data_IF_955017554450
#
_entry.id   IF_955017554450
#
_cell.length_a   1.000
_cell.length_b   1.000
_cell.length_c   1.000
_cell.angle_alpha   90.00
_cell.angle_beta   90.00
_cell.angle_gamma   90.00
#
_symmetry.space_group_name_H-M   'P 1'
#
loop_
_entity.id
_entity.type
_entity.pdbx_description
1 polymer ?
#
# COMPACT_ATOMS: atom_id res chain seq x y z
N UNK A 1 -17.27 15.64 35.52
CA UNK A 1 -18.32 14.87 34.55
C UNK A 1 -18.71 15.27 33.13
N UNK A 2 -19.87 16.19 33.07
CA UNK A 2 -20.50 16.55 31.96
C UNK A 2 -19.11 16.83 30.47
N UNK A 3 -17.85 17.17 30.82
CA UNK A 3 -17.23 18.03 29.99
C UNK A 3 -16.71 15.89 29.09
N UNK A 4 -16.35 14.84 29.95
CA UNK A 4 -16.04 13.69 29.94
C UNK A 4 -16.92 12.63 28.91
N UNK A 5 -18.14 13.44 29.02
CA UNK A 5 -19.36 12.36 28.57
C UNK A 5 -19.76 13.28 26.69
N UNK A 6 -19.40 14.32 26.98
CA UNK A 6 -19.05 15.36 25.97
C UNK A 6 -18.11 15.00 25.04
N UNK A 7 -16.90 14.73 25.12
CA UNK A 7 -16.04 14.37 24.83
C UNK A 7 -15.71 12.96 24.22
N UNK A 8 -16.74 11.65 25.14
CA UNK A 8 -16.33 10.36 24.25
C UNK A 8 -17.71 10.71 23.41
N UNK A 9 -18.77 11.55 23.11
CA UNK A 9 -19.97 11.55 22.68
C UNK A 9 -19.65 11.81 20.89
N UNK A 10 -18.40 12.68 21.21
CA UNK A 10 -17.76 13.31 19.74
C UNK A 10 -16.63 12.52 19.21
N UNK A 11 -16.05 11.59 19.83
CA UNK A 11 -15.24 10.67 19.70
C UNK A 11 -15.92 9.33 19.08
N UNK A 12 -17.45 9.28 19.86
CA UNK A 12 -18.14 8.18 18.74
C UNK A 12 -18.98 9.04 17.26
N UNK A 13 -19.13 9.87 17.65
CA UNK A 13 -19.67 10.72 16.63
C UNK A 13 -18.49 10.79 15.10
N UNK A 14 -17.33 11.15 15.50
CA UNK A 14 -16.50 10.72 14.54
C UNK A 14 -16.16 9.17 14.14
N UNK A 15 -16.11 8.31 14.96
CA UNK A 15 -15.92 7.04 14.78
C UNK A 15 -17.51 6.20 13.77
N UNK A 16 -18.42 6.85 14.34
CA UNK A 16 -19.72 6.52 13.40
C UNK A 16 -19.82 7.31 12.17
N UNK A 17 -19.38 8.25 11.54
CA UNK A 17 -19.13 9.02 10.41
C UNK A 17 -18.27 8.50 9.97
N UNK A 18 -16.64 7.74 10.39
CA UNK A 18 -15.94 7.33 9.25
C UNK A 18 -16.56 5.76 8.77
N UNK A 19 -17.27 5.39 9.78
CA UNK A 19 -17.72 3.99 9.69
C UNK A 19 -19.09 4.16 8.72
N UNK A 20 -19.85 5.37 8.55
CA UNK A 20 -20.66 5.29 7.78
C UNK A 20 -19.98 6.26 6.46
N UNK A 21 -18.65 7.21 6.72
CA UNK A 21 -18.01 6.67 5.21
C UNK A 21 -17.62 5.83 4.76
N UNK A 22 -17.05 4.45 4.96
CA UNK A 22 -16.46 3.26 4.75
C UNK A 22 -17.46 2.40 4.20
N UNK A 23 -19.33 2.85 4.51
CA UNK A 23 -20.37 1.90 4.33
C UNK A 23 -20.99 2.90 3.19
N UNK A 24 -21.07 3.90 3.42
CA UNK A 24 -21.61 4.74 2.24
C UNK A 24 -20.93 5.22 0.70
N UNK A 25 -19.58 5.05 0.95
CA UNK A 25 -18.67 4.97 -0.50
C UNK A 25 -19.20 4.36 -1.37
N UNK A 26 -19.37 3.08 -1.54
CA UNK A 26 -19.71 1.68 -2.54
C UNK A 26 -21.16 2.29 -2.52
N UNK A 27 -21.65 3.11 -1.43
CA UNK A 27 -23.61 2.89 -1.66
C UNK A 27 -23.87 4.39 -2.69
N UNK A 28 -22.47 5.71 -2.61
CA UNK A 28 -23.04 6.92 -3.13
C UNK A 28 -22.01 6.40 -4.89
N UNK A 29 -21.68 5.42 -5.65
CA UNK A 29 -20.73 4.90 -6.39
C UNK A 29 -21.42 3.93 -7.52
N UNK A 30 -23.08 3.54 -6.24
CA UNK A 30 -23.80 2.48 -7.20
C UNK A 30 -24.84 3.46 -8.09
N UNK A 31 -24.30 3.56 -9.44
CA UNK A 31 -25.30 4.40 -10.53
C UNK A 31 -26.19 3.16 -10.96
N UNK A 32 -27.58 3.58 -10.81
CA UNK A 32 -28.41 3.21 -11.85
C UNK A 32 -28.33 2.69 -12.88
N UNK A 33 -27.46 1.25 -13.18
CA UNK A 33 -27.73 1.02 -15.04
C UNK A 33 -29.17 1.26 -15.76
N UNK A 34 -29.22 2.77 -15.97
CA UNK A 34 -30.66 2.96 -17.12
C UNK A 34 -29.59 2.09 -18.30
N UNK A 35 -30.46 0.93 -18.82
CA UNK A 35 -30.28 0.37 -20.26
C UNK A 35 -31.12 1.36 -21.37
N UNK A 36 -30.72 2.63 -21.05
CA UNK A 36 -31.42 3.10 -22.69
C UNK A 36 -29.80 3.11 -23.64
N UNK A 37 -30.69 2.75 -25.12
CA UNK A 37 -29.49 2.91 -26.35
C UNK A 37 -29.47 4.66 -26.42
N UNK A 38 -28.46 4.61 -26.11
CA UNK A 38 -27.83 6.64 -26.58
C UNK A 38 -27.38 6.63 -26.99
N UNK A 39 -27.28 7.71 -28.27
CA UNK A 39 -26.60 8.39 -29.50
C UNK A 39 -25.10 8.04 -28.93
N UNK A 40 -24.32 7.99 -30.13
CA UNK A 40 -22.70 7.84 -30.53
C UNK A 40 -22.00 9.04 -29.66
N UNK A 41 -22.62 10.65 -30.54
CA UNK A 41 -21.88 11.84 -29.52
C UNK A 41 -22.18 11.75 -28.38
N UNK A 42 -23.58 11.47 -27.86
CA UNK A 42 -23.63 12.18 -26.39
C UNK A 42 -22.54 10.78 -25.47
N UNK A 43 -22.31 9.89 -25.67
CA UNK A 43 -21.43 8.81 -25.21
C UNK A 43 -19.98 9.76 -25.25
N UNK A 44 -19.60 9.90 -26.39
CA UNK A 44 -18.33 10.50 -25.94
C UNK A 44 -18.29 12.08 -25.17
N UNK A 45 -19.50 13.34 -25.23
CA UNK A 45 -19.02 13.88 -24.04
C UNK A 45 -19.62 14.00 -22.97
N UNK A 46 -20.19 12.55 -22.72
CA UNK A 46 -20.32 12.17 -21.39
C UNK A 46 -18.96 11.22 -21.04
N UNK A 47 -18.36 10.46 -21.31
CA UNK A 47 -17.27 9.66 -21.26
C UNK A 47 -16.32 10.86 -20.75
N UNK A 48 -15.81 12.19 -21.31
CA UNK A 48 -15.09 13.05 -20.77
C UNK A 48 -15.49 13.93 -19.67
N UNK A 49 -16.58 14.06 -19.58
CA UNK A 49 -17.69 14.66 -18.49
C UNK A 49 -16.58 12.85 -17.03
N UNK A 50 -16.55 11.91 -17.54
CA UNK A 50 -16.18 10.86 -16.43
C UNK A 50 -14.77 11.21 -16.11
N UNK A 51 -13.95 11.28 -17.44
CA UNK A 51 -12.42 11.31 -17.17
C UNK A 51 -12.00 12.48 -16.21
N UNK A 52 -12.72 13.85 -16.48
CA UNK A 52 -12.47 14.95 -15.43
C UNK A 52 -12.89 14.56 -14.32
N UNK A 53 -14.12 14.15 -13.76
CA UNK A 53 -14.82 13.97 -13.16
C UNK A 53 -13.42 12.86 -12.09
N UNK A 54 -13.06 11.75 -12.25
CA UNK A 54 -12.34 10.98 -12.07
C UNK A 54 -10.89 11.27 -11.68
N UNK A 55 -10.31 12.66 -12.50
CA UNK A 55 -8.86 13.41 -12.35
C UNK A 55 -9.50 13.86 -10.94
N UNK A 56 -10.23 14.39 -10.19
CA UNK A 56 -10.94 15.42 -9.41
C UNK A 56 -11.40 14.43 -8.23
N UNK A 57 -12.19 13.13 -8.51
CA UNK A 57 -12.33 12.56 -7.27
C UNK A 57 -10.92 11.51 -6.41
N UNK A 58 -9.99 11.00 -7.67
CA UNK A 58 -9.07 10.49 -7.17
C UNK A 58 -8.25 10.45 -6.85
N UNK A 59 -7.61 12.31 -7.28
CA UNK A 59 -6.79 13.09 -6.73
C UNK A 59 -7.64 13.09 -4.58
N UNK A 60 -8.45 13.49 -4.78
CA UNK A 60 -8.92 14.01 -3.55
C UNK A 60 -8.88 12.91 -2.60
N UNK A 61 -9.41 11.54 -3.23
CA UNK A 61 -9.59 10.66 -2.35
C UNK A 61 -7.95 9.71 -1.98
N UNK A 62 -7.18 9.74 -2.82
CA UNK A 62 -5.69 9.71 -2.79
C UNK A 62 -5.20 10.69 -1.36
N UNK A 63 -5.52 11.82 -2.01
CA UNK A 63 -5.08 12.82 -0.61
C UNK A 63 -5.37 13.17 0.85
N UNK A 64 -6.71 12.30 0.97
CA UNK A 64 -7.25 11.92 2.00
C UNK A 64 -6.70 10.96 2.66
N UNK A 65 -6.50 10.05 1.82
CA UNK A 65 -6.05 8.67 2.23
C UNK A 65 -4.73 8.49 3.15
N UNK A 66 -3.81 9.22 2.17
CA UNK A 66 -2.65 9.27 2.44
C UNK A 66 -2.25 10.27 3.39
N UNK A 67 -3.37 11.20 3.40
CA UNK A 67 -2.80 12.61 4.51
C UNK A 67 -3.56 11.68 5.97
N UNK A 68 -4.57 11.42 6.28
CA UNK A 68 -5.24 10.77 7.49
C UNK A 68 -4.44 9.76 8.64
N UNK A 69 -3.15 9.02 8.24
CA UNK A 69 -2.53 8.56 8.85
C UNK A 69 -1.43 9.07 9.25
N UNK A 70 -1.27 9.83 8.44
CA UNK A 70 0.10 11.04 8.49
C UNK A 70 0.03 11.99 9.87
N UNK A 71 -1.56 12.84 9.55
CA UNK A 71 -1.84 13.63 10.29
C UNK A 71 -2.69 12.88 12.09
N UNK A 72 -2.98 11.47 12.08
CA UNK A 72 -3.03 11.01 13.07
C UNK A 72 -1.83 11.18 14.38
N UNK A 73 -1.15 11.53 14.03
CA UNK A 73 0.00 12.00 15.60
C UNK A 73 -0.65 13.49 15.80
N UNK A 74 -1.14 14.36 15.13
CA UNK A 74 -2.57 15.14 16.05
C UNK A 74 -3.40 14.84 16.83
N UNK A 75 -4.47 13.88 16.03
CA UNK A 75 -5.73 13.34 16.31
C UNK A 75 -5.66 12.22 17.09
N UNK A 76 -6.08 12.33 18.56
CA UNK A 76 -6.31 11.40 19.32
C UNK A 76 -6.74 9.85 18.87
N UNK A 77 -7.76 9.92 18.38
CA UNK A 77 -8.28 8.35 17.57
C UNK A 77 -7.47 7.80 16.36
N UNK A 78 -6.83 8.77 15.74
CA UNK A 78 -5.45 8.10 14.70
C UNK A 78 -4.48 8.07 15.20
N UNK A 79 -4.26 8.02 16.28
CA UNK A 79 -2.92 8.02 16.80
C UNK A 79 -2.30 6.06 16.35
N UNK A 80 -0.98 6.18 16.12
CA UNK A 80 -0.80 4.75 15.77
C UNK A 80 -0.55 3.58 16.72
N UNK A 81 -1.05 4.05 17.86
CA UNK A 81 -1.30 3.52 19.18
C UNK A 81 -2.47 3.19 19.26
N UNK A 82 -3.45 3.47 18.77
CA UNK A 82 -4.77 3.45 18.82
C UNK A 82 -5.58 1.72 18.75
N UNK A 83 -6.40 0.98 18.90
CA UNK A 83 -6.91 0.21 18.97
C UNK A 83 -7.49 0.46 17.34
N UNK A 84 -8.28 1.31 17.22
CA UNK A 84 -8.96 1.79 15.52
C UNK A 84 -7.86 1.98 14.88
N UNK A 85 -6.83 2.35 15.14
CA UNK A 85 -5.83 2.57 13.77
C UNK A 85 -5.39 0.85 12.92
N UNK A 86 -5.11 -0.13 14.26
CA UNK A 86 -5.00 -1.07 13.62
C UNK A 86 -6.12 -1.73 12.98
N UNK A 87 -7.31 -1.52 13.13
CA UNK A 87 -8.49 -1.81 12.90
C UNK A 87 -8.71 -1.77 11.22
N UNK A 88 -8.70 -0.22 11.06
CA UNK A 88 -8.49 0.27 9.88
C UNK A 88 -7.46 0.23 8.93
N UNK A 89 -5.63 -0.44 9.46
CA UNK A 89 -5.05 -0.73 8.64
C UNK A 89 -5.23 -2.25 8.15
N UNK A 90 -5.84 -3.00 9.54
CA UNK A 90 -5.92 -4.03 8.46
C UNK A 90 -7.47 -4.02 7.59
N UNK A 91 -8.41 -3.35 7.32
CA UNK A 91 -9.02 -3.03 6.85
C UNK A 91 -8.36 -2.60 5.18
N UNK A 92 -7.20 -1.97 5.31
CA UNK A 92 -6.44 -1.06 4.28
C UNK A 92 -5.95 -2.21 2.98
N UNK A 93 -5.24 -3.02 4.35
CA UNK A 93 -4.67 -4.07 3.75
C UNK A 93 -5.36 -5.05 3.28
N UNK A 94 -6.46 -5.37 3.36
CA UNK A 94 -7.76 -6.33 2.84
C UNK A 94 -8.05 -5.94 1.57
N UNK A 95 -8.17 -4.68 1.25
CA UNK A 95 -8.30 -4.09 0.15
C UNK A 95 -7.53 -3.99 -1.05
N UNK A 96 -6.25 -4.21 -0.50
CA UNK A 96 -5.06 -3.85 -1.28
C UNK A 96 -4.55 -5.33 -1.61
N UNK A 97 -4.75 -6.07 -1.30
CA UNK A 97 -4.27 -7.37 -0.79
C UNK A 97 -5.46 -7.88 -2.27
N UNK A 98 -7.03 -7.74 -2.05
CA UNK A 98 -7.88 -8.50 -3.25
C UNK A 98 -7.62 -7.51 -4.48
N UNK A 99 -7.30 -6.01 -4.28
CA UNK A 99 -6.60 -4.98 -5.68
C UNK A 99 -5.71 -5.89 -5.99
N UNK A 100 -4.32 -6.57 -5.85
CA UNK A 100 -3.62 -7.07 -5.91
C UNK A 100 -4.11 -8.66 -6.74
N UNK A 101 -4.78 -9.28 -6.48
CA UNK A 101 -4.89 -10.65 -6.81
C UNK A 101 -6.82 -10.84 -7.49
N UNK A 102 -7.53 -9.68 -7.67
CA UNK A 102 -8.56 -9.68 -8.19
C UNK A 102 -8.75 -8.57 -9.11
N UNK A 103 -8.49 -7.54 -8.92
CA UNK A 103 -8.23 -6.42 -10.19
C UNK A 103 -7.12 -6.57 -10.76
N UNK A 104 -5.86 -6.10 -10.71
CA UNK A 104 -4.77 -5.87 -11.18
C UNK A 104 -4.06 -7.52 -11.78
N UNK A 105 -3.91 -8.42 -10.95
CA UNK A 105 -3.72 -9.71 -11.56
C UNK A 105 -4.62 -10.19 -13.29
N UNK A 106 -5.92 -10.21 -12.99
CA UNK A 106 -7.04 -10.72 -13.93
C UNK A 106 -6.25 -9.59 -15.45
N UNK A 107 -6.54 -8.37 -14.87
CA UNK A 107 -6.08 -7.00 -16.29
C UNK A 107 -5.01 -8.01 -16.88
N UNK A 108 -4.20 -8.20 -16.08
CA UNK A 108 -2.61 -8.66 -16.65
C UNK A 108 -2.67 -10.11 -17.05
N UNK A 109 -3.72 -10.84 -17.10
CA UNK A 109 -3.84 -12.09 -17.73
C UNK A 109 -4.82 -11.94 -19.10
N UNK A 110 -5.87 -10.60 -18.92
CA UNK A 110 -6.45 -10.41 -20.40
C UNK A 110 -5.54 -10.14 -21.11
N UNK A 111 -4.62 -8.73 -21.13
CA UNK A 111 -3.83 -8.58 -21.83
C UNK A 111 -2.78 -9.36 -22.33
N UNK A 112 -2.06 -9.91 -21.70
CA UNK A 112 -1.02 -11.07 -21.88
C UNK A 112 -1.84 -12.48 -22.83
N UNK A 113 -2.69 -12.90 -22.50
CA UNK A 113 -3.45 -13.94 -23.48
C UNK A 113 -4.12 -13.47 -24.09
N UNK A 114 -4.55 -12.10 -24.68
CA UNK A 114 -5.58 -11.56 -25.60
C UNK A 114 -4.79 -12.39 -26.80
N UNK A 115 -6.24 -12.50 -27.79
CA UNK A 115 -5.58 -13.34 -28.97
C UNK A 115 -5.30 -12.47 -30.08
N UNK A 116 -5.07 -10.87 -29.65
CA UNK A 116 -4.52 -9.69 -30.51
C UNK A 116 -2.99 -10.62 -30.09
N UNK A 117 -2.44 -10.85 -29.06
CA UNK A 117 -1.44 -11.48 -29.63
C UNK A 117 -0.44 -12.92 -30.29
N UNK A 118 0.78 -12.89 -30.73
CA UNK A 118 1.06 -14.05 -31.18
C UNK A 118 0.87 -15.51 -30.25
N UNK A 119 0.16 -16.46 -30.30
CA UNK A 119 0.93 -17.91 -29.76
C UNK A 119 2.26 -18.10 -29.04
N UNK A 120 3.00 -17.51 -29.64
CA UNK A 120 4.23 -17.81 -29.63
C UNK A 120 5.28 -16.39 -28.69
N UNK A 121 5.94 -16.31 -27.98
CA UNK A 121 5.62 -17.12 -27.17
C UNK A 121 4.35 -16.75 -25.78
N UNK A 122 3.68 -15.87 -26.22
CA UNK A 122 2.81 -15.15 -25.23
C UNK A 122 1.39 -16.67 -24.38
N UNK A 123 1.14 -17.42 -25.82
CA UNK A 123 -0.10 -18.02 -25.07
C UNK A 123 0.78 -19.50 -25.53
N UNK A 124 2.06 -19.54 -25.07
CA UNK A 124 2.60 -20.83 -24.63
C UNK A 124 3.17 -21.27 -23.07
N UNK A 125 3.41 -20.06 -22.83
CA UNK A 125 3.88 -19.80 -21.26
C UNK A 125 3.21 -18.96 -20.29
N UNK A 126 2.98 -19.25 -19.32
CA UNK A 126 2.24 -18.17 -18.03
C UNK A 126 2.51 -16.62 -17.55
N UNK A 127 3.54 -15.60 -18.75
CA UNK A 127 3.71 -14.94 -18.42
C UNK A 127 3.52 -14.06 -17.40
N UNK A 128 2.29 -13.76 -17.04
CA UNK A 128 1.42 -13.36 -16.06
C UNK A 128 1.67 -13.76 -15.00
N UNK A 129 1.79 -14.94 -14.50
CA UNK A 129 2.14 -15.31 -13.06
C UNK A 129 3.92 -15.39 -12.84
N UNK A 130 4.77 -15.36 -13.89
CA UNK A 130 6.07 -15.54 -13.89
C UNK A 130 6.46 -14.19 -13.66
N UNK A 131 6.04 -13.25 -14.07
CA UNK A 131 6.51 -11.92 -13.88
C UNK A 131 5.93 -11.46 -12.32
N UNK A 132 4.24 -11.75 -12.10
CA UNK A 132 4.10 -11.64 -10.66
C UNK A 132 4.81 -11.84 -9.53
N UNK A 133 5.09 -13.19 -10.11
CA UNK A 133 6.12 -13.94 -9.23
C UNK A 133 7.60 -13.31 -9.01
N UNK A 134 8.20 -13.32 -10.15
CA UNK A 134 9.35 -12.58 -9.47
C UNK A 134 9.38 -10.86 -9.63
N UNK A 135 8.48 -10.46 -9.45
CA UNK A 135 7.96 -8.91 -9.09
C UNK A 135 8.11 -9.30 -7.54
N UNK A 136 7.29 -10.41 -7.00
CA UNK A 136 6.98 -10.42 -5.49
C UNK A 136 8.26 -11.04 -4.81
N UNK A 137 9.21 -11.81 -5.36
CA UNK A 137 11.07 -11.90 -4.59
C UNK A 137 11.59 -11.17 -5.42
N UNK A 138 11.56 -9.95 -5.66
CA UNK A 138 12.45 -8.73 -6.24
C UNK A 138 11.59 -7.38 -5.01
N UNK A 139 10.48 -7.63 -4.50
CA UNK A 139 10.17 -6.95 -3.41
C UNK A 139 10.98 -7.33 -1.91
N UNK A 140 10.88 -8.33 -1.77
CA UNK A 140 11.54 -9.38 -1.02
C UNK A 140 13.03 -8.91 -0.73
N UNK A 141 13.45 -9.43 -1.81
CA UNK A 141 15.08 -9.20 -2.15
C UNK A 141 15.30 -7.38 -1.83
N UNK A 142 14.48 -6.55 -2.14
CA UNK A 142 15.19 -5.12 -2.23
C UNK A 142 14.67 -5.02 -0.42
N UNK A 143 13.82 -5.69 0.13
CA UNK A 143 13.25 -5.51 1.85
C UNK A 143 14.55 -5.72 2.39
N UNK A 144 15.08 -7.32 2.28
CA UNK A 144 15.71 -7.80 2.58
C UNK A 144 17.30 -7.03 2.74
N UNK A 145 17.60 -6.63 1.29
CA UNK A 145 18.94 -6.11 1.01
C UNK A 145 19.10 -5.03 1.81
N UNK A 146 18.26 -4.05 1.89
CA UNK A 146 17.99 -2.68 2.23
C UNK A 146 18.06 -2.82 4.14
N UNK A 147 17.27 -4.17 4.47
CA UNK A 147 17.45 -3.69 6.18
C UNK A 147 18.59 -4.51 6.68
N UNK A 148 19.40 -5.60 5.53
CA UNK A 148 20.96 -5.61 6.01
C UNK A 148 21.89 -5.26 6.06
N UNK A 149 21.69 -3.96 4.83
CA UNK A 149 23.00 -3.46 4.77
C UNK A 149 22.56 -1.92 5.64
N UNK A 150 21.76 -1.79 6.28
CA UNK A 150 21.59 -0.46 7.53
C UNK A 150 21.82 -1.42 8.19
N UNK A 151 21.89 -2.92 8.64
CA UNK A 151 22.15 -3.32 9.99
C UNK A 151 23.66 -3.53 9.83
N UNK A 152 23.81 -3.75 8.83
CA UNK A 152 25.76 -4.10 8.73
C UNK A 152 26.20 -2.57 9.08
N UNK A 153 25.95 -1.37 8.39
CA UNK A 153 26.14 0.11 8.56
C UNK A 153 26.11 0.60 10.66
N UNK A 154 24.31 -0.01 11.37
CA UNK A 154 24.61 0.33 12.28
C UNK A 154 25.42 -0.16 13.38
N UNK A 155 26.03 -1.67 12.88
CA UNK A 155 26.85 -2.25 13.45
C UNK A 155 28.34 -1.83 13.70
N UNK A 156 28.80 -1.61 12.41
CA UNK A 156 30.04 -0.94 12.06
C UNK A 156 30.82 0.58 12.86
N UNK A 157 29.53 0.94 13.58
CA UNK A 157 29.53 2.46 13.97
C UNK A 157 29.14 3.09 15.47
N UNK A 158 29.52 2.16 16.47
CA UNK A 158 29.70 2.03 17.61
C UNK A 158 31.23 0.93 18.24
N UNK A 159 32.05 1.05 18.08
CA UNK A 159 33.25 0.78 18.54
C UNK A 159 32.90 1.83 20.34
N UNK A 160 32.97 1.15 21.00
CA UNK A 160 32.74 1.74 22.56
C UNK A 160 34.02 2.18 22.99
N UNK A 161 34.75 3.60 23.01
CA UNK A 161 35.28 4.33 23.60
C UNK A 161 35.05 4.25 24.80
N UNK A 162 35.30 2.72 25.69
CA UNK A 162 35.41 2.88 27.29
C UNK A 162 36.59 4.24 27.70
N UNK A 163 35.91 5.18 28.20
CA UNK A 163 36.49 6.39 28.74
C UNK A 163 36.84 5.58 30.08
N UNK A 164 38.42 5.01 30.25
CA UNK A 164 39.59 5.30 31.59
C UNK A 164 38.52 6.08 32.73
N UNK A 165 38.18 6.05 33.20
CA UNK A 165 38.09 6.28 34.38
C UNK A 165 38.83 6.01 35.08
N UNK A 166 40.46 6.77 35.38
CA UNK A 166 41.02 6.88 36.77
C UNK A 166 40.73 6.76 38.17
N UNK A 167 41.05 5.97 39.01
CA UNK A 167 40.37 4.89 40.20
C UNK A 167 41.52 3.89 40.41
N UNK A 168 43.16 4.48 41.14
CA UNK A 168 43.61 3.67 42.20
C UNK A 168 42.80 2.75 42.78
N UNK A 169 42.92 1.34 43.33
CA UNK A 169 43.51 0.52 44.34
C UNK A 169 43.86 -0.81 43.71
N UNK A 170 44.68 -0.82 44.86
CA UNK A 170 46.04 -2.01 44.67
C UNK A 170 45.57 -3.05 45.76
N UNK A 171 45.49 -4.58 45.00
CA UNK A 171 46.30 -5.71 45.97
C UNK A 171 46.52 -6.84 44.86
N UNK A 172 47.65 -7.70 44.93
CA UNK A 172 48.12 -8.46 44.87
C UNK A 172 47.51 -9.97 44.95
N UNK A 173 48.12 -10.85 43.55
CA UNK A 173 47.78 -11.95 43.41
C UNK A 173 48.25 -12.96 42.50
N UNK A 174 49.74 -13.27 41.53
CA UNK A 174 50.29 -14.29 41.20
C UNK A 174 49.48 -15.05 39.96
N UNK A 175 50.06 -16.17 39.37
CA UNK A 175 49.30 -15.91 38.25
C UNK A 175 49.16 -17.64 37.51
N UNK A 176 48.46 -18.13 36.47
CA UNK A 176 48.67 -19.42 35.60
C UNK A 176 47.62 -20.11 35.55
N UNK A 177 47.01 -19.94 34.26
CA UNK A 177 46.73 -21.27 33.04
C UNK A 177 46.54 -20.63 31.65
N UNK A 178 47.34 -21.19 30.74
CA UNK A 178 46.50 -20.98 29.32
C UNK A 178 45.58 -22.18 29.25
N UNK A 179 44.74 -21.85 28.32
CA UNK A 179 44.11 -22.45 27.80
C UNK A 179 43.09 -22.05 26.20
N UNK A 180 43.13 -21.85 25.33
CA UNK A 180 41.98 -21.70 23.87
C UNK A 180 41.54 -22.84 23.99
N UNK A 181 40.26 -22.98 24.37
CA UNK A 181 38.79 -23.47 23.61
C UNK A 181 37.81 -22.62 23.22
N UNK A 182 37.33 -22.88 21.99
CA UNK A 182 36.39 -22.34 21.43
C UNK A 182 35.06 -23.01 22.08
N UNK A 183 33.95 -22.20 22.35
CA UNK A 183 32.45 -22.83 22.32
C UNK A 183 31.71 -21.86 22.99
N UNK A 184 30.43 -21.37 22.72
CA UNK A 184 29.41 -20.72 22.77
C UNK A 184 29.10 -19.46 23.39
N UNK A 185 29.55 -18.58 23.12
CA UNK A 185 28.65 -17.29 23.30
C UNK A 185 27.27 -17.22 23.44
N UNK A 186 26.15 -17.48 24.07
CA UNK A 186 24.94 -17.29 24.32
C UNK A 186 25.05 -15.61 24.09
N UNK A 187 24.88 -15.00 23.00
CA UNK A 187 24.81 -13.39 23.07
C UNK A 187 22.99 -13.72 23.50
N UNK A 188 22.53 -13.83 24.83
CA UNK A 188 20.77 -13.01 25.52
C UNK A 188 20.96 -11.73 24.51
N UNK A 189 20.11 -11.81 23.46
CA UNK A 189 20.07 -10.14 22.78
C UNK A 189 19.12 -9.95 23.70
N UNK A 190 19.27 -9.29 25.05
CA UNK A 190 18.28 -8.46 25.53
C UNK A 190 17.90 -6.94 24.35
N UNK A 191 17.00 -7.05 24.01
CA UNK A 191 16.20 -6.17 23.23
C UNK A 191 16.06 -4.97 24.22
N UNK A 192 16.49 -4.48 24.33
CA UNK A 192 16.60 -2.65 24.61
C UNK A 192 17.31 -2.05 23.87
N UNK A 193 16.79 -0.91 22.53
CA UNK A 193 17.24 -0.12 21.53
C UNK A 193 16.82 -0.31 20.56
N UNK A 194 15.11 -0.81 19.92
CA UNK A 194 14.56 -0.73 18.67
C UNK A 194 14.70 0.18 18.60
N UNK A 195 14.98 1.38 18.58
CA UNK A 195 13.95 2.56 17.28
C UNK A 195 14.60 2.42 15.93
N UNK A 196 15.81 2.76 15.88
CA UNK A 196 15.98 2.48 14.56
C UNK A 196 16.24 1.71 13.55
N UNK A 197 16.07 0.34 13.26
CA UNK A 197 16.33 -0.42 13.01
C UNK A 197 14.46 -0.54 11.85
N UNK A 198 13.12 -0.51 13.00
CA UNK A 198 12.17 -0.38 12.46
C UNK A 198 11.77 0.57 11.09
N UNK A 199 12.28 1.94 11.55
CA UNK A 199 11.71 2.83 11.54
C UNK A 199 12.58 2.98 10.11
N UNK A 200 13.99 2.55 9.62
CA UNK A 200 14.63 2.45 8.39
C UNK A 200 13.73 1.35 7.07
N UNK A 201 13.75 0.35 8.39
CA UNK A 201 12.36 -0.95 7.21
C UNK A 201 11.38 -0.09 6.75
N UNK A 202 10.49 0.73 7.99
CA UNK A 202 9.47 1.14 7.50
C UNK A 202 9.40 2.67 5.94
N UNK A 203 11.05 3.15 5.91
CA UNK A 203 10.87 3.95 4.75
C UNK A 203 11.81 3.07 3.86
N UNK A 204 11.90 2.10 3.83
CA UNK A 204 12.22 1.31 2.85
C UNK A 204 10.83 0.94 2.04
N UNK A 205 9.81 0.20 2.77
CA UNK A 205 8.91 0.09 2.32
C UNK A 205 7.89 1.07 1.84
N UNK A 206 8.17 2.13 2.81
CA UNK A 206 7.05 3.10 2.26
C UNK A 206 7.72 3.48 0.60
N UNK A 207 9.47 3.54 0.29
CA UNK A 207 9.49 3.54 -1.29
C UNK A 207 9.07 2.62 -2.01
N UNK A 208 9.65 1.59 -1.72
CA UNK A 208 8.93 0.00 -2.87
C UNK A 208 7.41 0.50 -3.00
N UNK A 209 6.50 0.64 -1.97
CA UNK A 209 5.56 0.63 -2.05
C UNK A 209 5.15 1.75 -3.08
N UNK A 210 5.51 2.92 -2.96
CA UNK A 210 5.68 4.17 -3.33
C UNK A 210 5.86 3.84 -4.83
N UNK A 211 7.00 3.16 -5.50
CA UNK A 211 7.50 2.72 -6.68
C UNK A 211 7.04 1.93 -7.21
N UNK A 212 6.14 1.12 -6.65
CA UNK A 212 4.88 -0.18 -7.35
C UNK A 212 3.86 0.76 -7.70
N UNK A 213 3.42 1.17 -6.78
CA UNK A 213 1.68 1.89 -6.91
C UNK A 213 2.21 3.11 -8.27
N UNK A 214 3.20 3.90 -8.32
CA UNK A 214 3.26 4.39 -9.11
C UNK A 214 3.28 3.68 -10.75
N UNK A 215 4.26 2.68 -10.68
CA UNK A 215 3.86 2.06 -12.09
C UNK A 215 2.87 1.66 -12.30
N UNK A 216 2.12 1.27 -12.00
CA UNK A 216 0.95 0.75 -11.89
C UNK A 216 -0.46 1.83 -12.31
N UNK A 217 -0.24 3.01 -11.28
CA UNK A 217 -0.87 3.74 -11.59
C UNK A 217 -1.54 4.72 -12.25
N UNK A 218 -0.14 4.99 -12.92
CA UNK A 218 0.30 5.63 -14.18
C UNK A 218 -0.57 4.76 -15.49
N UNK A 219 -0.21 3.59 -15.87
CA UNK A 219 -0.61 2.37 -16.67
C UNK A 219 -2.33 2.57 -16.60
N UNK A 220 -2.79 1.90 -15.41
CA UNK A 220 -4.26 2.40 -15.33
C UNK A 220 -4.94 4.01 -15.37
N UNK A 221 -4.24 4.36 -15.45
CA UNK A 221 -4.66 6.41 -15.67
C UNK A 221 -4.98 6.77 -17.16
N UNK A 222 -3.94 5.81 -17.93
CA UNK A 222 -3.48 5.73 -19.38
C UNK A 222 -4.38 5.28 -19.56
N UNK A 223 -4.87 4.53 -19.34
CA UNK A 223 -5.93 3.05 -19.96
C UNK A 223 -7.62 3.78 -19.49
N UNK A 224 -7.70 4.29 -18.28
CA UNK A 224 -9.44 5.01 -18.13
C UNK A 224 -8.90 6.56 -18.80
N UNK A 225 -8.19 7.11 -19.21
CA UNK A 225 -8.09 8.28 -19.66
C UNK A 225 -8.54 8.28 -21.44
N UNK A 226 -8.19 7.26 -21.84
CA UNK A 226 -7.70 6.62 -23.24
C UNK A 226 -9.18 5.90 -23.01
N UNK A 227 -10.26 5.55 -22.45
CA UNK A 227 -11.53 4.92 -22.93
C UNK A 227 -12.51 5.80 -22.87
N UNK A 228 -12.92 5.57 -24.51
CA UNK A 228 -14.15 6.28 -24.70
C UNK A 228 -15.57 5.68 -24.14
N UNK A 229 -15.59 4.59 -23.67
CA UNK A 229 -16.96 3.91 -22.76
C UNK A 229 -17.55 4.26 -21.76
N UNK A 230 -18.79 4.95 -21.32
CA UNK A 230 -18.99 5.77 -20.34
C UNK A 230 -19.34 4.32 -19.09
N UNK A 231 -19.89 3.47 -19.63
CA UNK A 231 -20.05 1.86 -19.17
C UNK A 231 -18.76 1.57 -18.52
N UNK A 232 -17.96 1.53 -18.85
CA UNK A 232 -16.58 1.02 -18.54
C UNK A 232 -16.16 1.59 -17.69
N UNK A 233 -15.72 3.50 -18.30
CA UNK A 233 -15.18 4.24 -17.48
C UNK A 233 -16.36 4.43 -15.87
N UNK A 234 -17.54 4.34 -15.60
CA UNK A 234 -18.48 4.30 -14.44
C UNK A 234 -17.55 4.02 -13.37
N UNK A 235 -17.65 2.52 -14.00
CA UNK A 235 -17.68 1.55 -12.39
C UNK A 235 -15.95 1.50 -12.12
N UNK A 236 -15.40 1.87 -13.36
CA UNK A 236 -13.71 1.97 -13.10
C UNK A 236 -13.09 3.08 -12.11
N UNK A 237 -14.01 4.32 -12.34
CA UNK A 237 -13.57 5.36 -11.26
C UNK A 237 -14.66 4.97 -10.34
N UNK A 238 -15.41 4.45 -9.89
CA UNK A 238 -15.78 3.76 -8.60
C UNK A 238 -14.45 2.88 -7.91
N UNK A 239 -14.32 2.17 -8.59
CA UNK A 239 -12.88 0.99 -8.10
C UNK A 239 -12.22 1.62 -8.01
N UNK A 240 -11.37 2.13 -8.83
CA UNK A 240 -10.06 3.24 -8.63
C UNK A 240 -10.10 4.28 -7.69
N UNK A 241 -11.35 4.76 -7.28
CA UNK A 241 -11.09 5.71 -5.82
C UNK A 241 -11.41 5.05 -5.10
N UNK A 242 -12.08 3.95 -4.77
CA UNK A 242 -12.25 3.24 -3.37
C UNK A 242 -10.91 2.79 -3.38
N UNK A 243 -10.27 1.97 -4.14
CA UNK A 243 -8.68 1.28 -3.65
C UNK A 243 -7.66 2.08 -3.22
N UNK A 244 -7.84 3.19 -4.46
CA UNK A 244 -6.87 4.31 -4.38
C UNK A 244 -6.79 4.90 -2.58
N UNK A 245 -8.09 5.29 -2.06
CA UNK A 245 -8.43 6.00 -1.07
C UNK A 245 -7.53 4.91 0.19
N UNK A 246 -7.93 3.71 0.01
CA UNK A 246 -7.24 2.70 1.31
C UNK A 246 -6.00 2.20 0.93
N UNK A 247 -5.13 2.17 -0.54
CA UNK A 247 -3.66 1.77 -0.55
C UNK A 247 -3.14 3.64 0.06
N UNK A 248 -3.65 4.29 0.22
CA UNK A 248 -3.47 6.10 0.66
C UNK A 248 -3.37 5.70 1.86
N UNK A 249 -4.13 4.84 3.05
CA UNK A 249 -4.15 4.82 4.16
C UNK A 249 -3.08 3.97 4.29
N UNK A 250 -2.58 2.83 3.33
CA UNK A 250 -1.59 1.86 3.93
C UNK A 250 -0.34 2.59 4.10
N UNK A 251 -0.03 3.55 2.94
CA UNK A 251 1.06 3.99 2.57
C UNK A 251 1.23 5.28 3.82
N UNK A 252 0.22 5.83 3.90
CA UNK A 252 0.52 7.22 5.05
C UNK A 252 0.59 6.67 6.25
N UNK A 253 0.11 5.39 6.88
CA UNK A 253 0.46 4.44 7.52
C UNK A 253 2.59 4.49 7.68
N UNK A 254 2.51 3.79 6.83
CA UNK A 254 4.15 3.34 6.34
C UNK A 254 4.75 4.66 7.00
N UNK A 255 4.61 5.92 6.04
CA UNK A 255 5.13 7.17 5.60
C UNK A 255 5.05 7.37 7.17
N UNK A 256 4.54 7.42 7.99
CA UNK A 256 3.79 8.15 9.38
C UNK A 256 4.90 7.39 10.58
N UNK A 257 5.32 5.95 10.29
CA UNK A 257 5.72 5.27 10.84
C UNK A 257 7.35 5.23 10.79
N UNK A 258 7.50 5.98 9.83
CA UNK A 258 9.12 5.98 9.04
C UNK A 258 9.16 7.11 9.31
N UNK A 259 9.25 8.07 9.90
CA UNK A 259 9.27 9.46 10.44
C UNK A 259 10.40 10.78 9.47
N UNK A 260 9.68 10.25 8.04
CA UNK A 260 10.54 11.25 7.39
C UNK A 260 10.32 13.01 7.52
N UNK A 261 11.27 13.84 7.17
CA UNK A 261 11.00 15.07 7.19
C UNK A 261 9.79 15.70 6.46
N UNK A 262 9.20 16.50 6.56
CA UNK A 262 7.94 16.88 6.34
C UNK A 262 8.43 17.22 5.21
N UNK A 263 9.01 17.93 4.34
CA UNK A 263 9.27 17.74 3.24
C UNK A 263 9.35 16.75 2.24
N UNK A 264 10.01 15.56 2.62
CA UNK A 264 10.14 14.22 1.91
C UNK A 264 8.11 13.60 2.28
N UNK A 265 7.95 13.75 3.37
CA UNK A 265 6.39 13.52 3.71
C UNK A 265 5.72 14.32 2.88
N UNK A 266 5.72 15.52 2.34
CA UNK A 266 5.02 15.68 1.37
C UNK A 266 4.88 15.51 0.73
N UNK A 267 6.21 15.44 -0.14
CA UNK A 267 6.50 14.99 -1.30
C UNK A 267 6.15 13.45 -1.95
N UNK A 268 6.25 12.58 -1.33
CA UNK A 268 5.46 11.15 -1.35
C UNK A 268 4.48 11.19 -1.45
N UNK A 269 3.49 12.10 -0.06
CA UNK A 269 2.10 12.22 -0.67
C UNK A 269 1.46 12.66 -1.96
N UNK A 270 2.53 13.86 -2.34
CA UNK A 270 1.80 14.18 -3.77
C UNK A 270 2.13 13.55 -4.90
N UNK A 271 3.28 12.51 -5.11
CA UNK A 271 3.60 11.82 -5.94
C UNK A 271 2.37 10.91 -6.06
N UNK A 272 1.82 10.26 -4.99
CA UNK A 272 0.80 8.97 -4.41
C UNK A 272 -0.49 9.53 -5.09
N UNK A 273 -0.58 10.76 -4.74
CA UNK A 273 -1.85 11.46 -5.34
C UNK A 273 -2.00 11.84 -6.94
N UNK A 274 -0.70 12.53 -7.30
CA UNK A 274 -1.29 13.18 -9.05
C UNK A 274 -1.01 11.84 -9.54
N UNK A 275 -0.28 10.79 -9.56
CA UNK A 275 0.64 9.69 -10.49
C UNK A 275 -1.05 9.17 -11.32
N UNK A 276 -1.94 9.02 -10.86
CA UNK A 276 -3.35 8.38 -11.16
C UNK A 276 -3.54 9.70 -11.86
N UNK A 277 -4.04 10.77 -11.76
CA UNK A 277 -4.73 11.90 -12.40
C UNK A 277 -4.24 12.55 -13.67
N UNK A 278 -2.32 12.21 -13.39
CA UNK A 278 -1.70 12.44 -14.63
C UNK A 278 -1.70 11.78 -15.82
N UNK A 279 -1.93 10.15 -15.33
CA UNK A 279 -1.58 9.41 -16.17
C UNK A 279 -3.21 9.39 -16.98
N UNK A 280 -4.30 9.52 -16.55
CA UNK A 280 -5.23 10.22 -17.01
C UNK A 280 -5.40 11.38 -18.24
N UNK A 281 -4.76 12.20 -17.75
CA UNK A 281 -4.63 13.35 -18.33
C UNK A 281 -3.86 13.13 -19.83
N UNK A 282 -2.68 12.58 -19.45
CA UNK A 282 -2.02 11.69 -20.56
C UNK A 282 -2.61 10.94 -21.48
N UNK A 283 -3.84 10.17 -20.89
CA UNK A 283 -4.77 9.04 -21.44
C UNK A 283 -5.79 10.38 -22.09
N UNK A 284 -6.23 10.93 -21.69
CA UNK A 284 -6.97 11.96 -22.40
C UNK A 284 -6.46 12.89 -23.62
N UNK A 285 -5.06 12.71 -24.14
CA UNK A 285 -4.16 13.46 -24.51
C UNK A 285 -3.82 12.59 -25.89
N UNK A 286 -3.90 11.61 -26.10
CA UNK A 286 -3.33 10.59 -27.15
C UNK A 286 -4.63 9.21 -27.16
N UNK A 287 -5.97 9.59 -26.42
CA UNK A 287 -7.03 9.19 -26.63
C UNK A 287 -6.81 8.95 -28.58
N UNK A 288 -6.53 9.59 -29.49
CA UNK A 288 -7.26 9.68 -30.58
C UNK A 288 -5.87 8.73 -31.57
N UNK A 289 -4.87 8.28 -30.73
CA UNK A 289 -4.03 7.82 -31.78
C UNK A 289 -3.92 6.44 -30.68
N UNK A 290 -4.20 6.09 -29.56
CA UNK A 290 -3.67 4.99 -28.46
C UNK A 290 -4.90 4.16 -28.72
N UNK A 291 -4.37 2.48 -29.42
CA UNK A 291 -5.25 1.30 -29.63
C UNK A 291 -5.00 0.76 -28.26
N UNK A 292 -5.53 0.49 -27.46
CA UNK A 292 -5.90 -1.10 -26.31
C UNK A 292 -5.40 -2.40 -27.01
N UNK A 293 -5.72 -2.83 -27.84
CA UNK A 293 -6.10 -3.92 -29.04
C UNK A 293 -3.81 -3.77 -29.81
N UNK A 294 -3.58 -2.84 -29.53
CA UNK A 294 -1.98 -3.15 -30.46
C UNK A 294 -1.33 -3.92 -29.82
N UNK A 295 -0.30 -5.28 -30.34
CA UNK A 295 0.07 -6.10 -29.42
C UNK A 295 1.06 -5.32 -28.35
N UNK A 296 1.85 -3.95 -29.27
CA UNK A 296 3.25 -3.07 -27.70
C UNK A 296 1.97 -2.87 -26.54
N UNK A 297 0.92 -2.28 -26.81
CA UNK A 297 -0.23 -1.85 -25.58
C UNK A 297 -0.16 -3.45 -24.51
N UNK A 298 -0.72 -4.19 -25.44
CA UNK A 298 -1.08 -5.55 -24.26
C UNK A 298 0.17 -6.19 -23.56
N UNK A 299 1.05 -6.05 -24.71
CA UNK A 299 2.76 -6.48 -23.71
C UNK A 299 3.16 -5.78 -23.05
N UNK A 300 3.25 -4.71 -22.79
CA UNK A 300 3.59 -3.48 -21.74
C UNK A 300 2.32 -3.25 -20.73
N UNK A 301 1.09 -3.24 -20.80
CA UNK A 301 0.00 -3.29 -20.05
C UNK A 301 0.45 -4.54 -19.21
N UNK A 302 0.40 -5.95 -19.75
CA UNK A 302 0.10 -6.71 -19.15
C UNK A 302 1.56 -7.21 -18.46
N UNK A 303 2.87 -6.26 -18.42
CA UNK A 303 3.88 -6.69 -17.59
C UNK A 303 4.02 -6.15 -16.37
N UNK A 304 3.40 -4.55 -16.69
CA UNK A 304 4.22 -3.68 -16.01
C UNK A 304 2.30 -4.08 -14.52
N UNK A 305 1.13 -4.81 -15.08
CA UNK A 305 0.38 -5.24 -14.19
C UNK A 305 0.42 -6.65 -13.74
N UNK A 306 0.93 -7.26 -14.26
CA UNK A 306 1.50 -8.49 -13.78
C UNK A 306 2.66 -7.89 -12.59
N UNK A 307 3.41 -7.30 -12.57
CA UNK A 307 4.62 -7.05 -11.69
C UNK A 307 4.13 -6.21 -10.34
N UNK A 308 2.74 -5.20 -10.81
CA UNK A 308 2.31 -4.31 -9.91
C UNK A 308 1.20 -5.49 -8.79
N UNK A 309 0.77 -6.13 -9.25
CA UNK A 309 0.51 -7.12 -8.86
C UNK A 309 0.85 -7.95 -8.08
N UNK A 310 2.50 -8.55 -8.23
CA UNK A 310 2.96 -9.22 -7.55
C UNK A 310 3.70 -8.61 -6.20
N UNK A 311 4.06 -7.05 -6.37
CA UNK A 311 4.69 -5.93 -5.67
C UNK A 311 3.30 -6.11 -4.56
N UNK A 312 1.89 -5.53 -5.18
CA UNK A 312 0.64 -5.14 -4.17
C UNK A 312 0.58 -6.72 -3.20
N UNK A 313 0.48 -7.55 -3.48
CA UNK A 313 0.37 -9.18 -3.35
C UNK A 313 1.59 -9.17 -1.80
N UNK A 314 2.72 -9.09 -2.03
CA UNK A 314 3.66 -9.10 -1.33
C UNK A 314 3.41 -7.98 -0.12
N UNK A 315 3.48 -6.76 -0.36
CA UNK A 315 3.36 -5.37 0.31
C UNK A 315 1.98 -5.67 1.35
N UNK A 316 0.65 -6.36 1.05
CA UNK A 316 -0.27 -6.44 1.88
C UNK A 316 0.47 -7.52 2.17
N UNK A 317 0.68 -9.01 2.30
CA UNK A 317 0.85 -10.30 2.98
C UNK A 317 2.12 -9.79 4.21
N UNK A 318 3.53 -9.47 3.53
CA UNK A 318 4.34 -9.30 4.12
C UNK A 318 4.59 -7.86 4.98
N UNK A 319 4.58 -6.97 4.28
CA UNK A 319 4.41 -5.83 5.05
C UNK A 319 3.88 -4.74 6.12
N UNK A 320 2.57 -5.41 5.60
CA UNK A 320 1.13 -4.61 6.59
C UNK A 320 0.80 -6.09 7.40
N UNK A 321 0.37 -6.93 7.03
CA UNK A 321 -0.33 -7.97 7.43
C UNK A 321 0.64 -8.82 8.42
N UNK A 322 1.55 -9.12 8.02
CA UNK A 322 2.58 -9.82 8.80
C UNK A 322 3.04 -9.09 10.12
N UNK A 323 3.63 -7.92 9.72
CA UNK A 323 3.88 -6.89 10.48
C UNK A 323 3.21 -6.10 11.64
N UNK A 324 2.06 -6.11 11.20
CA UNK A 324 1.07 -5.48 12.01
C UNK A 324 0.49 -7.06 12.65
N UNK A 325 0.31 -8.15 11.93
CA UNK A 325 -0.34 -9.36 12.84
C UNK A 325 0.67 -9.66 13.69
N UNK A 326 1.97 -9.75 13.39
CA UNK A 326 3.21 -10.25 15.02
C UNK A 326 3.12 -9.36 15.85
N UNK A 327 2.77 -8.12 15.88
CA UNK A 327 2.89 -6.92 16.98
C UNK A 327 2.27 -7.53 18.19
N UNK A 328 3.17 -7.20 19.36
CA UNK A 328 2.81 -8.01 20.74
C UNK A 328 1.62 -7.30 20.88
N UNK A 329 1.10 -6.09 20.63
CA UNK A 329 -0.08 -5.21 21.26
C UNK A 329 -1.34 -6.00 20.24
N UNK A 330 -1.28 -6.24 19.55
CA UNK A 330 -2.17 -7.38 18.99
C UNK A 330 -2.83 -8.51 18.94
N UNK A 331 -1.70 -9.38 19.03
CA UNK A 331 -1.32 -10.48 20.07
C UNK A 331 -1.68 -11.08 21.03
N UNK A 332 -1.62 -9.86 22.19
CA UNK A 332 -1.82 -9.82 24.10
C UNK A 332 -3.41 -9.44 24.14
N UNK A 333 -4.24 -8.97 22.51
CA UNK A 333 -5.38 -8.43 22.90
C UNK A 333 -6.72 -9.16 21.92
N UNK A 334 -7.16 -10.40 22.14
CA UNK A 334 -8.09 -11.19 21.60
C UNK A 334 -9.11 -10.19 20.63
N UNK A 335 -9.63 -9.37 21.11
CA UNK A 335 -10.82 -8.63 20.91
C UNK A 335 -10.42 -7.88 20.08
N UNK A 336 -8.96 -7.13 19.86
CA UNK A 336 -8.78 -6.54 18.58
C UNK A 336 -8.29 -7.15 17.58
N UNK A 337 -7.56 -8.79 18.27
CA UNK A 337 -6.96 -9.72 17.09
C UNK A 337 -8.67 -10.14 16.02
N UNK A 338 -9.72 -10.38 17.08
CA UNK A 338 -10.61 -10.90 16.15
C UNK A 338 -11.28 -9.79 15.47
N UNK A 339 -10.79 -8.40 15.90
CA UNK A 339 -11.81 -7.45 14.98
C UNK A 339 -11.07 -6.80 14.00
N UNK A 340 -9.12 -7.16 13.92
CA UNK A 340 -8.96 -7.15 12.83
C UNK A 340 -8.94 -7.87 11.64
N UNK A 341 -8.89 -9.59 11.96
CA UNK A 341 -9.27 -10.16 11.03
C UNK A 341 -10.67 -10.34 10.65
N UNK A 342 -11.46 -9.88 11.57
CA UNK A 342 -12.95 -9.03 10.06
C UNK A 342 -12.68 -8.68 9.86
N UNK A 343 -12.25 -7.61 9.85
CA UNK A 343 -11.88 -6.19 8.94
C UNK A 343 -10.95 -5.64 8.01
N UNK A 344 -10.08 -7.26 7.87
CA UNK A 344 -9.37 -7.88 7.22
C UNK A 344 -10.21 -8.52 5.79
N UNK A 345 -10.98 -9.13 6.49
CA UNK A 345 -12.06 -10.01 5.45
C UNK A 345 -13.24 -9.09 4.54
N UNK A 346 -13.97 -8.24 5.71
CA UNK A 346 -14.14 -7.31 4.80
C UNK A 346 -13.70 -6.59 3.92
N UNK A 347 -13.11 -5.99 4.29
CA UNK A 347 -11.91 -5.27 2.88
C UNK A 347 -11.88 -5.87 1.79
N UNK A 348 -11.45 -6.95 2.36
CA UNK A 348 -11.30 -7.85 0.94
C UNK A 348 -12.48 -7.94 0.47
N UNK A 349 -13.47 -8.11 0.86
CA UNK A 349 -14.68 -8.60 0.33
C UNK A 349 -15.13 -7.42 -0.52
N UNK A 350 -14.77 -6.14 0.03
CA UNK A 350 -15.67 -4.86 -0.44
C UNK A 350 -14.91 -4.46 -1.65
N UNK A 351 -13.69 -4.68 -2.27
CA UNK A 351 -12.44 -4.80 -3.08
C UNK A 351 -12.85 -5.79 -4.16
N UNK A 352 -13.32 -6.85 -3.65
CA UNK A 352 -13.50 -8.08 -4.93
C UNK A 352 -15.22 -7.34 -5.08
N UNK A 353 -16.18 -7.41 -4.29
CA UNK A 353 -17.40 -7.40 -4.90
C UNK A 353 -17.45 -5.82 -5.97
N UNK A 354 -16.51 -4.68 -5.50
CA UNK A 354 -16.39 -3.46 -6.57
C UNK A 354 -15.53 -4.13 -7.94
N UNK A 355 -14.73 -5.43 -7.88
CA UNK A 355 -14.06 -5.71 -8.94
C UNK A 355 -14.95 -6.34 -9.83
N UNK A 356 -16.35 -6.98 -9.35
CA UNK A 356 -17.65 -8.09 -10.53
C UNK A 356 -17.89 -6.76 -10.95
N UNK A 357 -17.90 -5.20 -10.77
CA UNK A 357 -18.59 -3.93 -11.58
C UNK A 357 -17.84 -3.54 -12.68
N UNK A 358 -16.62 -3.53 -11.96
CA UNK A 358 -15.19 -2.83 -13.21
C UNK A 358 -15.20 -3.34 -14.10
#
# INVERSE_FOLDING_TARGET
MKKLVRFNSLLNAEKILMLLFLLAFPSLVLGDCTCDAEEEDKNRSLALKYRFGAIAAIFLASLVGVCLPVLGKKIPSLSPENNFFFIIKAFAAGVILATGFIHVLPDAFESLTSPCLPQNPWGKFPFTGFVAMLAAIGALMVDVHATSHYRNKSGNGKGIEAVEGDGENQFSGLPLHTDATHGHAHASVSVEGGSIPNQLRYRVISQVLELGIIVHSVIIGIALGASDNPKIIRPLLAALTFHQFFEGIGLGGCIAQAKFKAQATTIMALFFSLTTPFGIAIGIGISNVYNENSPNALIVQGIFDAASSGILVYMALVDLLSADFMNPKMQSNARLLQGANISLLFGAGCMSLLAKWA
#
